data_IF_455697968262
#
_entry.id   IF_455697968262
#
_cell.length_a   1.000
_cell.length_b   1.000
_cell.length_c   1.000
_cell.angle_alpha   90.00
_cell.angle_beta   90.00
_cell.angle_gamma   90.00
#
_symmetry.space_group_name_H-M   'P 1'
#
loop_
_entity.id
_entity.type
_entity.pdbx_description
1 polymer ?
#
# COMPACT_ATOMS: atom_id res chain seq x y z
N UNK A 1 13.45 -8.26 -15.91
CA UNK A 1 12.61 -7.10 -16.19
C UNK A 1 11.32 -6.53 -15.25
N UNK A 2 11.33 -6.28 -14.49
CA UNK A 2 10.37 -6.10 -13.39
C UNK A 2 8.66 -5.46 -14.66
N UNK A 3 7.82 -5.92 -14.41
CA UNK A 3 6.86 -5.84 -15.16
C UNK A 3 5.20 -4.92 -14.09
N UNK A 4 5.78 -4.00 -13.75
CA UNK A 4 4.36 -3.64 -12.40
C UNK A 4 3.25 -3.58 -13.46
N UNK A 5 2.12 -4.49 -12.46
CA UNK A 5 0.92 -4.33 -12.67
C UNK A 5 -0.08 -3.59 -12.17
N UNK A 6 -0.79 -2.87 -12.77
CA UNK A 6 -2.04 -2.41 -12.26
C UNK A 6 -2.53 -2.76 -12.65
N UNK A 7 -4.27 -2.41 -11.14
CA UNK A 7 -4.97 -3.01 -10.98
C UNK A 7 -6.45 -2.01 -10.34
N UNK A 8 -7.11 -1.78 -10.46
CA UNK A 8 -8.47 -1.31 -10.10
C UNK A 8 -8.75 -1.54 -8.88
N UNK A 9 -8.75 -0.74 -7.91
CA UNK A 9 -9.21 -1.34 -6.14
C UNK A 9 -10.98 -1.18 -5.78
N UNK A 10 -10.30 0.37 -5.60
CA UNK A 10 -12.09 0.82 -5.56
C UNK A 10 -12.63 0.69 -4.06
N UNK A 11 -11.92 0.43 -3.12
CA UNK A 11 -12.25 0.38 -1.67
C UNK A 11 -12.26 1.48 -0.77
N UNK A 12 -12.91 1.81 0.16
CA UNK A 12 -13.12 2.44 1.12
C UNK A 12 -12.04 2.44 2.40
N UNK A 13 -11.33 3.10 3.02
CA UNK A 13 -10.54 2.88 4.10
C UNK A 13 -11.01 3.94 5.05
N UNK A 14 -11.49 3.54 6.38
CA UNK A 14 -11.28 4.80 7.70
C UNK A 14 -10.58 5.41 8.01
N UNK A 15 -10.78 6.47 8.40
CA UNK A 15 -10.12 7.49 8.97
C UNK A 15 -8.80 6.99 9.51
N UNK A 16 -8.73 5.68 10.44
CA UNK A 16 -7.57 5.59 11.57
C UNK A 16 -6.78 4.57 10.43
N UNK A 17 -7.15 3.62 9.42
CA UNK A 17 -6.29 3.28 8.35
C UNK A 17 -5.85 3.93 7.84
N UNK A 18 -6.47 5.41 7.26
CA UNK A 18 -5.38 5.94 6.66
C UNK A 18 -4.75 7.29 6.79
N UNK A 19 -4.74 7.50 7.98
CA UNK A 19 -4.30 8.28 8.62
C UNK A 19 -2.39 7.56 9.23
N UNK A 20 -2.92 6.05 9.28
CA UNK A 20 -1.82 5.01 9.80
C UNK A 20 -1.10 4.44 8.33
N UNK A 21 -1.62 4.54 7.27
CA UNK A 21 -1.06 4.67 6.18
C UNK A 21 -0.40 5.73 5.38
N UNK A 22 -0.67 7.06 6.16
CA UNK A 22 0.24 8.19 5.77
C UNK A 22 1.28 8.44 6.37
N UNK A 23 1.41 7.87 8.51
CA UNK A 23 2.31 8.09 8.95
C UNK A 23 3.62 6.88 8.73
N UNK A 24 2.92 5.67 8.36
CA UNK A 24 3.87 4.75 7.40
C UNK A 24 4.02 3.81 8.42
N UNK A 25 4.23 2.85 8.81
CA UNK A 25 4.53 1.73 9.24
C UNK A 25 6.62 1.58 9.45
N UNK A 26 7.30 1.98 10.76
CA UNK A 26 8.40 1.22 10.32
C UNK A 26 8.47 -0.18 10.98
N UNK A 27 9.31 -1.29 10.66
CA UNK A 27 9.04 -2.41 11.17
C UNK A 27 10.24 -2.55 12.27
N UNK A 28 9.70 -2.88 13.20
CA UNK A 28 10.05 -3.33 14.52
C UNK A 28 11.36 -4.23 14.86
N UNK A 29 10.40 -5.66 14.25
CA UNK A 29 11.26 -6.44 14.43
C UNK A 29 11.64 -7.18 12.97
N UNK A 30 12.30 -8.39 13.09
CA UNK A 30 12.64 -9.04 11.68
C UNK A 30 11.16 -9.97 11.52
N UNK A 31 9.97 -10.25 11.91
CA UNK A 31 8.96 -10.49 11.72
C UNK A 31 7.79 -9.41 10.62
N UNK A 32 8.19 -8.37 10.78
CA UNK A 32 7.81 -6.77 9.75
C UNK A 32 8.87 -6.75 8.45
N UNK A 33 8.64 -7.30 7.57
CA UNK A 33 8.67 -7.72 6.04
C UNK A 33 8.53 -6.92 5.40
N UNK A 34 8.43 -5.74 5.65
CA UNK A 34 7.39 -4.84 4.85
C UNK A 34 7.73 -3.07 6.39
N UNK A 35 8.12 -2.69 5.12
CA UNK A 35 8.47 -1.02 5.32
C UNK A 35 7.29 -0.02 4.35
N UNK A 36 6.44 0.49 5.24
CA UNK A 36 5.33 0.94 4.50
C UNK A 36 5.81 3.27 4.84
N UNK A 37 5.61 3.29 3.42
CA UNK A 37 5.81 5.16 3.49
C UNK A 37 4.75 5.69 2.70
N UNK A 38 4.57 6.76 2.94
CA UNK A 38 3.17 8.02 1.81
C UNK A 38 4.21 9.07 1.73
N UNK A 39 3.69 9.24 0.10
CA UNK A 39 4.20 10.52 -0.04
C UNK A 39 2.96 11.64 0.02
N UNK A 40 3.35 13.26 -0.06
CA UNK A 40 2.55 13.95 0.18
C UNK A 40 1.11 13.97 -1.12
N UNK A 41 0.19 14.15 -0.28
CA UNK A 41 -1.14 14.41 -1.10
C UNK A 41 -0.67 15.63 -2.25
N UNK A 42 -1.06 15.02 -3.63
CA UNK A 42 -0.87 15.49 -4.95
C UNK A 42 -1.92 16.90 -4.85
N UNK A 43 -2.30 17.30 -5.80
CA UNK A 43 -3.30 18.70 -5.67
C UNK A 43 -4.04 17.93 -6.36
N UNK A 44 -4.70 16.90 -6.65
CA UNK A 44 -5.73 16.45 -6.89
C UNK A 44 -6.13 15.59 -5.29
N UNK A 45 -5.13 15.99 -4.29
CA UNK A 45 -5.81 15.09 -2.71
C UNK A 45 -5.56 13.68 -2.93
N UNK A 46 -4.58 12.92 -4.16
CA UNK A 46 -4.34 11.79 -3.88
C UNK A 46 -2.78 11.43 -3.49
N UNK A 47 -2.60 10.33 -2.00
CA UNK A 47 -1.99 10.08 -1.48
C UNK A 47 -1.17 8.57 -2.35
N UNK A 48 0.17 8.58 -2.63
CA UNK A 48 0.68 7.93 -3.13
C UNK A 48 1.63 6.88 -2.19
N UNK A 49 1.05 5.52 -1.43
CA UNK A 49 1.55 4.49 -0.31
C UNK A 49 2.74 3.73 -0.88
N UNK A 50 4.06 4.07 -1.04
CA UNK A 50 4.73 2.73 -0.96
C UNK A 50 4.96 1.58 -0.28
N UNK A 51 5.00 0.29 -0.32
CA UNK A 51 5.11 -0.55 0.07
C UNK A 51 6.82 -1.26 -0.05
N UNK A 52 7.45 -1.23 0.84
CA UNK A 52 8.99 -1.91 0.01
C UNK A 52 9.19 -3.16 1.40
N UNK A 53 10.60 -3.59 1.33
CA UNK A 53 11.13 -4.92 1.95
C UNK A 53 11.78 -4.41 2.36
N UNK A 54 11.33 -4.11 4.11
CA UNK A 54 12.70 -3.92 4.98
C UNK A 54 14.34 -4.52 4.89
N UNK A 55 13.83 -5.66 3.83
CA UNK A 55 15.53 -6.03 3.87
C UNK A 55 16.06 -5.75 3.16
N UNK A 56 15.63 -5.37 1.80
CA UNK A 56 16.01 -4.80 0.37
C UNK A 56 15.51 -3.51 -0.27
N UNK A 57 15.09 -2.92 1.00
CA UNK A 57 14.08 -1.64 0.69
C UNK A 57 13.27 -1.58 -1.11
N UNK A 58 13.26 -2.48 -1.56
CA UNK A 58 12.48 -3.09 -3.06
C UNK A 58 11.45 -2.48 -2.72
N UNK A 59 11.02 -1.99 -3.45
CA UNK A 59 9.44 -1.33 -3.23
C UNK A 59 8.53 -2.77 -4.23
N UNK A 60 7.51 -3.04 -3.44
CA UNK A 60 6.85 -4.56 -4.05
C UNK A 60 5.48 -3.73 -4.62
N UNK A 61 4.68 -2.98 -4.24
CA UNK A 61 3.21 -2.58 -3.87
C UNK A 61 3.28 -0.86 -4.15
N UNK A 62 2.58 -0.58 -4.59
CA UNK A 62 2.31 1.05 -4.69
C UNK A 62 0.61 1.12 -4.63
N UNK A 63 0.25 1.83 -3.91
CA UNK A 63 -1.32 2.32 -3.60
C UNK A 63 -1.92 3.32 -3.90
N UNK A 64 -2.36 3.73 -4.57
CA UNK A 64 -2.84 5.60 -4.90
C UNK A 64 -4.20 5.39 -3.78
N UNK A 65 -3.91 6.26 -3.01
CA UNK A 65 -5.37 6.29 -2.21
C UNK A 65 -5.92 8.49 -2.52
N UNK A 66 -7.37 8.20 -2.42
CA UNK A 66 -7.68 9.52 -2.59
C UNK A 66 -8.14 9.78 -1.90
N UNK A 67 -7.81 11.24 -0.68
CA UNK A 67 -8.64 11.48 -0.02
C UNK A 67 -9.87 11.82 -0.27
N UNK A 68 -10.89 11.33 1.24
CA UNK A 68 -12.43 11.59 1.33
C UNK A 68 -12.58 12.97 1.19
N UNK A 69 -13.00 13.88 0.12
CA UNK A 69 -13.33 15.72 0.44
C UNK A 69 -14.32 15.86 1.32
N UNK A 70 -15.43 14.83 1.73
CA UNK A 70 -16.36 14.84 3.38
C UNK A 70 -15.93 14.52 4.41
N UNK A 71 -15.30 15.11 5.21
CA UNK A 71 -15.17 14.96 6.96
C UNK A 71 -15.18 14.03 7.56
N UNK A 72 -15.44 12.63 6.96
CA UNK A 72 -15.19 11.80 7.60
C UNK A 72 -13.78 11.34 7.88
N UNK A 73 -12.50 11.91 7.36
CA UNK A 73 -10.91 11.58 7.04
C UNK A 73 -10.64 10.62 6.77
N UNK A 74 -11.41 9.90 5.92
CA UNK A 74 -11.08 8.18 5.12
C UNK A 74 -10.14 8.87 4.44
N UNK A 75 -9.88 7.59 3.08
CA UNK A 75 -9.70 7.49 1.95
C UNK A 75 -10.30 6.28 1.03
N UNK A 76 -9.99 6.64 -0.11
CA UNK A 76 -10.56 5.48 -1.19
C UNK A 76 -8.99 5.00 -1.94
N UNK A 77 -9.12 3.58 -1.51
CA UNK A 77 -7.82 3.40 -2.66
C UNK A 77 -8.53 2.96 -4.03
N UNK A 78 -7.94 4.00 -4.92
CA UNK A 78 -8.41 4.00 -6.57
C UNK A 78 -7.58 2.52 -7.42
N UNK A 79 -6.34 2.77 -6.88
CA UNK A 79 -5.18 1.68 -7.78
C UNK A 79 -4.38 0.91 -6.45
N UNK A 80 -3.98 -0.24 -7.00
CA UNK A 80 -2.92 -1.24 -6.28
C UNK A 80 -1.91 -1.38 -7.72
N UNK A 81 -0.73 -1.15 -7.48
CA UNK A 81 0.52 -1.68 -8.71
C UNK A 81 1.40 -2.41 -7.81
N UNK A 82 1.69 -3.77 -8.26
CA UNK A 82 2.67 -4.57 -7.85
C UNK A 82 3.66 -5.06 -8.78
N UNK A 83 4.38 -5.57 -8.45
CA UNK A 83 5.69 -6.34 -9.22
C UNK A 83 5.36 -7.83 -9.89
N UNK A 84 5.38 -7.76 -10.95
CA UNK A 84 5.39 -8.80 -11.61
C UNK A 84 6.47 -9.80 -12.23
N UNK A 85 7.40 -10.73 -11.58
CA UNK A 85 8.20 -11.08 -12.61
C UNK A 85 9.29 -11.79 -11.94
N UNK A 86 10.07 -12.51 -11.95
CA UNK A 86 11.36 -13.61 -11.50
C UNK A 86 12.27 -13.52 -10.05
N UNK A 87 11.19 -12.23 -9.54
CA UNK A 87 11.85 -11.88 -8.02
C UNK A 87 12.08 -12.89 -6.95
N UNK A 88 12.84 -12.15 -5.87
CA UNK A 88 12.51 -13.04 -4.63
C UNK A 88 11.01 -13.63 -4.39
N UNK A 89 10.41 -12.82 -4.42
CA UNK A 89 9.15 -13.53 -4.21
C UNK A 89 8.19 -12.74 -4.75
N UNK A 90 7.89 -13.89 -6.43
CA UNK A 90 7.12 -13.29 -7.53
C UNK A 90 5.44 -12.78 -6.77
N UNK A 91 4.57 -11.41 -6.89
CA UNK A 91 3.44 -11.77 -7.24
C UNK A 91 2.93 -11.70 -8.50
N UNK A 92 2.22 -13.08 -8.66
CA UNK A 92 1.99 -13.77 -9.75
C UNK A 92 0.32 -13.18 -9.71
N UNK A 93 -0.33 -13.19 -9.12
CA UNK A 93 -1.87 -12.90 -9.68
C UNK A 93 -2.23 -11.72 -8.81
N UNK A 94 -3.45 -10.99 -9.03
CA UNK A 94 -3.84 -9.52 -8.49
C UNK A 94 -4.70 -9.92 -7.11
N UNK A 95 -5.19 -11.36 -6.92
CA UNK A 95 -6.07 -11.56 -5.87
C UNK A 95 -5.52 -11.61 -4.50
N UNK A 96 -3.89 -12.36 -4.90
CA UNK A 96 -2.71 -12.48 -3.98
C UNK A 96 -2.27 -10.64 -3.59
N UNK A 97 -1.96 -10.10 -4.83
CA UNK A 97 -1.72 -8.73 -4.66
C UNK A 97 -2.92 -7.77 -3.33
N UNK A 98 -3.79 -8.26 -3.74
CA UNK A 98 -4.63 -7.59 -2.91
C UNK A 98 -4.87 -7.54 -1.61
N UNK A 99 -4.57 -9.19 -1.26
CA UNK A 99 -4.62 -9.82 0.02
C UNK A 99 -3.85 -9.86 1.08
N UNK A 100 -2.46 -9.80 0.30
CA UNK A 100 -1.15 -9.47 0.85
C UNK A 100 -1.39 -7.49 1.21
N UNK A 101 -1.58 -6.86 0.61
CA UNK A 101 -1.88 -5.58 0.80
C UNK A 101 -2.71 -4.97 1.72
N UNK A 102 -3.91 -5.94 1.85
CA UNK A 102 -4.83 -5.80 2.38
C UNK A 102 -4.52 -6.73 4.29
N UNK A 103 -3.67 -7.23 4.43
CA UNK A 103 -3.01 -8.12 5.14
C UNK A 103 -2.37 -7.20 5.88
N UNK A 104 -1.56 -5.99 5.04
CA UNK A 104 -0.78 -5.40 5.78
C UNK A 104 -1.27 -4.39 6.12
N UNK A 105 -2.23 -3.79 6.02
CA UNK A 105 -2.94 -2.29 6.29
C UNK A 105 -4.27 -2.83 7.73
N UNK A 106 -3.87 -4.09 7.79
CA UNK A 106 -5.12 -4.80 8.66
C UNK A 106 -4.12 -4.91 9.58
N UNK A 107 -3.55 -6.54 9.33
CA UNK A 107 -2.34 -6.65 10.56
C UNK A 107 -1.97 -5.29 11.48
N UNK A 108 -1.83 -4.16 10.89
CA UNK A 108 -1.09 -3.12 12.18
C UNK A 108 -1.96 -2.68 12.89
N UNK A 109 -3.39 -2.97 13.11
CA UNK A 109 -4.48 -3.50 13.75
C UNK A 109 -4.42 -3.92 15.12
N UNK A 110 -3.54 -4.84 15.45
CA UNK A 110 -3.10 -5.47 16.46
C UNK A 110 -1.72 -5.39 17.40
#
# INVERSE_FOLDING_TARGET
>A
MERPTTAAWGIHINKADFDRLKKGVEPRDMDDKWQISADKPDAADITVVHMRRSWTGKEMFTLKIKGSDGGDGGGKIQEITWEVGPGDDPIEDEEWAKDLATGLYLKSAH
#
